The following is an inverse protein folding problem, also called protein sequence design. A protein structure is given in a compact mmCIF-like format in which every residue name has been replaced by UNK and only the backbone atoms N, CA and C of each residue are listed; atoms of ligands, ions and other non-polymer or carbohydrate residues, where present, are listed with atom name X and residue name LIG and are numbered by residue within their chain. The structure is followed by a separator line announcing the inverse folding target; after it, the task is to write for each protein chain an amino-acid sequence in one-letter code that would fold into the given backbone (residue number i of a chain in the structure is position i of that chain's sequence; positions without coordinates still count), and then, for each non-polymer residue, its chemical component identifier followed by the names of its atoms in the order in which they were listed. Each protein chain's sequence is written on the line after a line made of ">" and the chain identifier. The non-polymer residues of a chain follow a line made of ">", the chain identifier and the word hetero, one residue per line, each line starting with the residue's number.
data_IF_665268121411
#
_entry.id   IF_665268121411
#
_cell.length_a   1.000
_cell.length_b   1.000
_cell.length_c   1.000
_cell.angle_alpha   90.00
_cell.angle_beta   90.00
_cell.angle_gamma   90.00
#
_symmetry.space_group_name_H-M   'P 1'
#
loop_
_entity.id
_entity.type
_entity.pdbx_description
1 polymer ?
#
# COMPACT_ATOMS: atom_id res chain seq x y z
N UNK A 1 -7.20 -5.84 -0.88
CA UNK A 1 -6.84 -7.20 -0.71
C UNK A 1 -7.87 -7.20 0.54
N UNK A 2 -8.92 -8.34 0.34
CA UNK A 2 -10.33 -8.03 1.60
C UNK A 2 -9.70 -8.11 3.10
N UNK A 3 -10.09 -7.22 3.72
CA UNK A 3 -9.62 -7.51 5.39
C UNK A 3 -10.02 -8.63 5.96
N UNK A 4 -9.31 -9.45 6.10
CA UNK A 4 -9.39 -10.83 6.77
C UNK A 4 -9.14 -10.41 8.15
N UNK A 5 -10.39 -9.93 8.82
CA UNK A 5 -10.75 -9.93 10.27
C UNK A 5 -10.42 -10.90 11.08
N UNK A 6 -10.07 -12.35 10.86
CA UNK A 6 -9.99 -13.21 11.27
C UNK A 6 -8.44 -13.67 11.71
N UNK A 7 -7.49 -12.32 11.04
CA UNK A 7 -5.63 -12.20 11.48
C UNK A 7 -5.78 -11.28 12.57
N UNK A 8 -6.85 -10.73 12.57
CA UNK A 8 -6.18 -9.63 13.69
C UNK A 8 -5.65 -9.67 14.57
N UNK A 9 -5.04 -9.58 15.78
CA UNK A 9 -4.78 -9.12 16.80
C UNK A 9 -6.02 -8.97 17.54
N UNK A 10 -6.12 -9.52 19.50
CA UNK A 10 -6.96 -9.05 20.04
C UNK A 10 -6.91 -7.29 20.41
N UNK A 11 -5.93 -7.14 20.33
CA UNK A 11 -5.27 -5.80 20.81
C UNK A 11 -5.83 -4.50 19.31
N UNK A 12 -5.76 -4.64 18.51
CA UNK A 12 -6.10 -3.97 17.29
C UNK A 12 -7.66 -4.07 17.13
N UNK A 13 -8.27 -5.07 17.16
CA UNK A 13 -9.85 -5.40 17.21
C UNK A 13 -10.26 -4.40 17.99
N UNK A 14 -9.98 -4.83 19.81
CA UNK A 14 -10.31 -3.89 20.35
C UNK A 14 -10.32 -1.96 19.96
N UNK A 15 -8.95 -2.23 19.64
CA UNK A 15 -8.81 -0.35 19.41
C UNK A 15 -9.52 -0.37 18.00
N UNK A 16 -9.67 -0.91 16.91
CA UNK A 16 -10.98 -0.77 16.04
C UNK A 16 -12.48 -0.51 16.34
N UNK A 17 -12.52 -1.87 17.40
CA UNK A 17 -14.03 -1.54 17.82
C UNK A 17 -14.39 -0.09 18.34
N UNK A 18 -13.55 0.51 19.44
CA UNK A 18 -13.39 1.56 19.99
C UNK A 18 -13.67 2.83 18.85
N UNK A 19 -12.65 2.88 18.01
CA UNK A 19 -13.06 3.95 16.53
C UNK A 19 -14.42 4.08 16.26
N UNK A 20 -14.61 2.81 16.18
CA UNK A 20 -15.70 2.33 15.06
C UNK A 20 -17.34 2.80 15.88
N UNK A 21 -16.89 2.50 17.79
CA UNK A 21 -17.83 2.98 18.28
C UNK A 21 -18.30 4.23 18.56
N UNK A 22 -17.23 4.96 18.57
CA UNK A 22 -17.24 6.42 18.76
C UNK A 22 -17.54 7.15 17.55
N UNK A 23 -17.06 7.05 15.92
CA UNK A 23 -17.88 7.12 14.61
C UNK A 23 -19.07 7.23 14.34
N UNK A 24 -19.55 6.07 15.00
CA UNK A 24 -20.85 5.55 14.78
C UNK A 24 -21.67 6.27 15.78
N UNK A 25 -21.53 6.69 17.08
CA UNK A 25 -21.59 7.48 18.03
C UNK A 25 -21.38 9.06 17.76
N UNK A 26 -21.08 9.66 16.81
CA UNK A 26 -21.15 10.75 16.23
C UNK A 26 -21.59 11.52 15.17
N UNK A 27 -22.09 9.83 14.16
CA UNK A 27 -23.14 9.82 13.15
C UNK A 27 -24.62 10.11 13.51
N UNK A 28 -24.90 9.28 14.99
CA UNK A 28 -26.29 9.37 15.44
C UNK A 28 -26.14 10.15 16.10
N UNK A 29 -25.74 10.95 16.94
CA UNK A 29 -25.67 12.71 17.15
C UNK A 29 -25.75 13.56 16.20
N UNK A 30 -25.41 13.58 15.15
CA UNK A 30 -25.73 14.07 13.81
C UNK A 30 -26.85 13.90 13.01
N UNK A 31 -27.12 12.75 13.09
CA UNK A 31 -28.77 12.12 12.52
C UNK A 31 -29.76 13.22 13.29
N UNK A 32 -29.61 13.38 14.84
CA UNK A 32 -31.08 13.65 15.73
C UNK A 32 -31.72 14.68 15.00
N UNK A 33 -31.56 15.56 14.40
CA UNK A 33 -32.02 16.76 13.98
C UNK A 33 -32.88 16.29 12.77
N UNK A 34 -32.32 15.38 11.70
CA UNK A 34 -32.31 15.17 10.37
C UNK A 34 -33.16 14.15 10.38
N UNK A 35 -33.25 12.77 11.01
CA UNK A 35 -33.34 11.14 10.63
C UNK A 35 -33.72 10.96 12.41
N UNK A 36 -34.34 11.27 13.57
CA UNK A 36 -34.31 11.19 14.72
C UNK A 36 -34.67 9.95 15.10
N UNK A 37 -35.41 8.59 14.07
CA UNK A 37 -35.58 7.41 14.37
C UNK A 37 -34.03 6.77 13.86
N UNK A 38 -33.66 7.52 12.79
CA UNK A 38 -32.19 6.19 12.58
C UNK A 38 -31.40 6.86 13.00
N UNK A 39 -30.88 8.05 14.10
CA UNK A 39 -30.32 8.01 15.06
C UNK A 39 -30.30 7.38 15.93
N UNK A 40 -31.26 7.34 16.78
CA UNK A 40 -31.97 5.91 17.81
C UNK A 40 -31.16 5.11 17.81
N UNK A 41 -31.79 4.36 16.68
CA UNK A 41 -30.93 2.83 16.24
C UNK A 41 -29.35 2.70 16.12
N UNK A 42 -28.87 4.11 15.43
CA UNK A 42 -27.27 4.01 15.53
C UNK A 42 -26.69 4.53 16.20
N UNK A 43 -27.38 4.86 17.59
CA UNK A 43 -26.88 5.08 18.96
C UNK A 43 -26.79 4.02 19.84
N UNK A 44 -28.04 3.12 19.90
CA UNK A 44 -28.42 2.14 20.70
C UNK A 44 -27.29 0.89 19.95
N UNK A 45 -26.83 0.82 18.69
CA UNK A 45 -25.71 0.48 18.17
C UNK A 45 -24.75 0.54 18.61
N UNK A 46 -24.12 1.79 18.68
CA UNK A 46 -22.88 2.11 19.32
C UNK A 46 -22.73 1.66 20.69
N UNK A 47 -23.54 1.81 21.97
CA UNK A 47 -23.34 1.54 22.71
C UNK A 47 -23.56 -0.16 22.89
N UNK A 48 -24.31 -0.76 22.26
CA UNK A 48 -24.49 -2.24 22.55
C UNK A 48 -23.27 -2.81 21.87
N UNK A 49 -22.46 -2.54 20.77
CA UNK A 49 -20.85 -2.41 20.13
C UNK A 49 -20.42 -2.37 21.20
N UNK A 50 -20.49 -1.05 22.00
CA UNK A 50 -19.59 -0.65 22.90
C UNK A 50 -19.03 -1.71 24.32
N UNK A 51 -20.12 -2.33 24.55
CA UNK A 51 -20.51 -2.92 25.81
C UNK A 51 -20.40 -4.67 25.46
N UNK A 52 -20.04 -5.15 24.52
CA UNK A 52 -20.39 -6.67 24.14
C UNK A 52 -18.60 -7.11 24.38
N UNK A 53 -18.98 -8.08 24.78
CA UNK A 53 -17.22 -8.52 25.64
C UNK A 53 -16.32 -9.35 24.29
N UNK A 54 -17.49 -9.99 22.93
CA UNK A 54 -16.45 -10.39 21.71
C UNK A 54 -16.65 -9.42 20.67
N UNK A 55 -15.36 -8.90 20.71
CA UNK A 55 -15.08 -7.96 20.06
C UNK A 55 -14.79 -7.95 18.65
N UNK A 56 -15.01 -9.66 18.04
CA UNK A 56 -15.05 -9.83 16.99
C UNK A 56 -16.65 -9.91 16.38
N UNK A 57 -17.49 -10.26 16.92
CA UNK A 57 -18.97 -10.06 16.85
C UNK A 57 -19.67 -8.74 16.67
N UNK A 58 -19.28 -7.80 17.45
CA UNK A 58 -19.22 -6.52 17.76
C UNK A 58 -19.39 -5.92 16.65
N UNK A 59 -17.19 -5.98 15.91
CA UNK A 59 -17.53 -5.27 14.42
C UNK A 59 -17.69 -5.72 13.41
N UNK A 60 -18.12 -7.18 13.41
CA UNK A 60 -17.91 -7.94 12.52
C UNK A 60 -19.33 -7.95 11.76
N UNK A 61 -20.54 -7.86 12.76
CA UNK A 61 -21.74 -8.44 12.79
C UNK A 61 -22.72 -6.95 13.36
N UNK A 62 -22.70 -6.58 14.52
CA UNK A 62 -23.39 -5.43 15.06
C UNK A 62 -23.68 -4.42 14.70
N UNK A 63 -22.06 -4.12 13.95
CA UNK A 63 -22.00 -2.82 13.90
C UNK A 63 -22.58 -2.53 12.40
N UNK A 64 -22.62 -3.01 11.36
CA UNK A 64 -22.56 -3.60 10.14
C UNK A 64 -24.22 -3.56 10.14
N UNK A 65 -24.61 -4.40 10.94
CA UNK A 65 -26.07 -4.58 10.68
C UNK A 65 -27.06 -3.58 11.24
N UNK A 66 -26.60 -2.78 12.63
CA UNK A 66 -27.12 -1.04 13.22
C UNK A 66 -27.13 -0.51 12.53
N UNK A 67 -25.88 -0.12 11.52
CA UNK A 67 -26.35 1.03 10.14
C UNK A 67 -27.18 0.84 8.95
N UNK A 68 -27.31 -0.87 8.53
CA UNK A 68 -28.23 -1.28 7.97
C UNK A 68 -29.39 -0.98 8.27
N UNK A 69 -29.67 -1.40 9.61
CA UNK A 69 -31.08 -1.12 10.27
C UNK A 69 -31.22 0.58 10.36
N UNK A 70 -30.08 1.24 10.57
CA UNK A 70 -30.43 2.67 10.71
C UNK A 70 -30.95 3.22 9.74
N UNK A 71 -30.64 2.92 7.86
CA UNK A 71 -30.89 3.12 6.47
C UNK A 71 -32.44 2.78 6.12
N UNK A 72 -32.62 1.83 7.12
CA UNK A 72 -34.12 1.41 6.91
C UNK A 72 -35.31 2.54 7.63
N UNK A 73 -34.85 3.10 8.05
CA UNK A 73 -35.35 4.48 9.45
C UNK A 73 -35.16 5.90 8.34
N UNK A 74 -34.19 6.26 7.53
CA UNK A 74 -34.15 7.55 6.82
C UNK A 74 -35.13 7.59 5.92
N UNK A 75 -35.85 8.91 6.55
CA UNK A 75 -37.36 9.23 5.59
C UNK A 75 -37.14 10.10 4.30
N UNK A 76 -36.14 10.22 3.94
CA UNK A 76 -35.64 10.21 2.48
C UNK A 76 -34.06 10.37 2.56
N UNK A 77 -33.99 9.02 1.43
CA UNK A 77 -33.82 9.55 0.11
C UNK A 77 -34.14 8.24 -1.09
N UNK A 78 -34.15 8.62 -2.34
CA UNK A 78 -34.41 7.43 -3.38
C UNK A 78 -33.83 6.20 -3.02
N UNK A 79 -34.61 4.92 -3.59
CA UNK A 79 -33.40 3.52 -3.46
C UNK A 79 -31.87 3.83 -4.42
N UNK A 80 -31.75 4.63 -4.77
CA UNK A 80 -30.16 4.56 -5.53
C UNK A 80 -29.23 4.69 -3.95
N UNK A 81 -29.68 6.19 -3.78
CA UNK A 81 -28.99 6.88 -1.94
C UNK A 81 -28.68 5.34 -1.01
N UNK A 82 -29.65 4.51 -0.63
CA UNK A 82 -29.51 3.17 -0.02
C UNK A 82 -28.76 2.37 -0.54
N UNK A 83 -28.80 2.23 -2.01
CA UNK A 83 -27.63 1.19 -2.58
C UNK A 83 -26.29 1.62 -2.53
N UNK A 84 -26.05 3.14 -2.94
CA UNK A 84 -24.68 4.09 -2.74
C UNK A 84 -24.26 3.28 -1.26
N UNK A 85 -25.26 3.71 -0.45
CA UNK A 85 -24.58 3.96 1.15
C UNK A 85 -24.65 2.22 1.78
N UNK A 86 -25.14 1.68 1.26
CA UNK A 86 -25.04 -0.52 1.26
C UNK A 86 -23.73 -0.48 0.73
N UNK A 87 -23.60 -0.09 -0.33
CA UNK A 87 -22.23 -0.28 -1.28
C UNK A 87 -20.96 0.36 -0.13
N UNK A 88 -20.78 1.21 0.45
CA UNK A 88 -20.25 2.17 1.47
C UNK A 88 -19.78 1.16 2.63
N UNK A 89 -20.95 0.87 2.88
CA UNK A 89 -20.98 0.01 4.42
C UNK A 89 -20.05 -1.37 4.03
N UNK A 90 -20.73 -1.83 2.61
CA UNK A 90 -20.03 -3.44 1.87
C UNK A 90 -18.68 -3.19 1.65
N UNK A 91 -18.11 -1.67 1.06
CA UNK A 91 -16.75 -1.52 1.08
C UNK A 91 -15.40 -1.44 2.20
N UNK A 92 -16.61 -0.65 3.12
CA UNK A 92 -15.75 -0.54 4.65
C UNK A 92 -15.72 -1.71 5.58
N UNK A 93 -16.71 -2.99 5.22
CA UNK A 93 -16.79 -4.02 5.23
C UNK A 93 -15.48 -5.22 4.78
N UNK A 94 -15.50 -4.61 3.46
CA UNK A 94 -14.57 -5.14 2.47
C UNK A 94 -13.16 -4.72 2.73
N UNK A 95 -12.88 -3.43 3.24
CA UNK A 95 -11.31 -3.04 3.79
C UNK A 95 -11.12 -2.58 2.77
N UNK A 96 -11.52 -1.64 1.76
CA UNK A 96 -11.10 -0.75 0.72
C UNK A 96 -11.34 0.47 0.88
N UNK A 97 -11.42 0.84 2.12
CA UNK A 97 -11.45 2.18 2.45
C UNK A 97 -10.49 2.90 3.74
N UNK A 98 -9.83 1.90 3.92
CA UNK A 98 -8.42 2.23 4.70
C UNK A 98 -6.79 2.67 3.91
N UNK A 99 -6.62 3.64 4.13
CA UNK A 99 -5.18 4.18 3.56
C UNK A 99 -4.66 4.27 5.17
N UNK A 100 -3.92 2.79 4.72
CA UNK A 100 -2.14 2.75 5.57
C UNK A 100 -2.45 2.84 7.00
N UNK A 101 -1.67 2.68 7.60
CA UNK A 101 -0.70 1.67 7.54
C UNK A 101 -0.83 0.97 9.13
N UNK A 102 -0.51 -0.67 8.92
CA UNK A 102 -0.53 -1.50 10.49
C UNK A 102 0.78 -2.26 9.87
N UNK A 103 1.91 -2.40 10.76
CA UNK A 103 2.62 -2.88 10.80
C UNK A 103 2.62 -4.62 10.80
N UNK A 104 1.86 -5.40 10.25
CA UNK A 104 1.82 -6.73 9.94
C UNK A 104 3.66 -7.08 10.20
N UNK A 105 4.14 -8.17 10.47
CA UNK A 105 5.50 -8.50 10.54
C UNK A 105 5.60 -9.03 9.09
N UNK A 106 6.19 -8.01 8.23
CA UNK A 106 6.22 -8.29 6.73
C UNK A 106 6.74 -9.51 6.81
N UNK A 107 6.11 -11.04 6.39
CA UNK A 107 7.25 -11.72 5.71
C UNK A 107 7.93 -11.52 4.39
N UNK A 108 9.37 -11.60 4.94
CA UNK A 108 10.33 -11.55 3.64
C UNK A 108 9.98 -12.48 2.68
N UNK A 109 10.20 -12.43 1.41
CA UNK A 109 9.40 -12.71 0.44
C UNK A 109 10.69 -13.96 0.12
N UNK A 110 10.61 -15.25 -0.18
CA UNK A 110 11.43 -16.08 -0.44
C UNK A 110 12.78 -16.21 -1.21
N UNK A 111 12.19 -14.95 -2.21
CA UNK A 111 13.26 -14.64 -3.55
C UNK A 111 14.89 -14.79 -3.19
N UNK A 112 14.97 -14.27 -2.06
CA UNK A 112 15.97 -13.69 -1.83
C UNK A 112 16.56 -14.22 -0.56
N UNK A 113 17.83 -14.52 -0.50
CA UNK A 113 18.67 -14.71 0.56
C UNK A 113 19.48 -13.45 1.70
N UNK A 114 18.43 -13.55 2.85
CA UNK A 114 19.16 -12.02 3.47
C UNK A 114 19.85 -12.38 4.51
N UNK A 115 20.94 -11.12 4.38
CA UNK A 115 22.27 -11.34 5.86
C UNK A 115 21.48 -10.16 6.95
N UNK A 116 20.98 -10.59 7.81
CA UNK A 116 20.44 -9.91 8.59
C UNK A 116 21.65 -9.56 9.89
N UNK A 117 22.69 -10.17 10.10
CA UNK A 117 23.18 -10.04 10.97
C UNK A 117 23.65 -8.73 11.35
N UNK A 118 23.94 -8.21 12.40
CA UNK A 118 24.50 -7.11 12.84
C UNK A 118 23.81 -5.92 13.10
N UNK A 119 22.11 -6.06 12.38
CA UNK A 119 21.17 -5.64 12.90
C UNK A 119 20.73 -5.17 14.10
N UNK A 120 19.86 -4.35 14.67
CA UNK A 120 19.42 -4.14 15.92
C UNK A 120 17.56 -4.93 15.70
N UNK A 121 17.04 -5.23 16.83
CA UNK A 121 15.43 -5.65 16.75
C UNK A 121 15.04 -4.65 15.63
N UNK A 122 15.01 -3.21 16.18
CA UNK A 122 14.11 -2.24 15.48
C UNK A 122 14.27 -2.30 13.96
N UNK A 123 15.55 -2.33 13.58
CA UNK A 123 16.28 -2.12 12.22
C UNK A 123 15.81 -3.49 11.38
N UNK A 124 15.85 -4.17 12.52
CA UNK A 124 15.80 -5.59 11.68
C UNK A 124 13.66 -5.77 11.03
N UNK A 125 13.19 -5.29 12.05
CA UNK A 125 11.71 -4.82 11.51
C UNK A 125 11.13 -3.80 10.76
N UNK A 126 11.88 -2.81 10.58
CA UNK A 126 12.33 -1.74 9.53
C UNK A 126 11.89 -2.39 8.35
N UNK A 127 13.51 -2.61 8.35
CA UNK A 127 14.12 -3.47 7.33
C UNK A 127 12.62 -4.44 6.66
N UNK A 128 12.14 -5.44 7.42
CA UNK A 128 11.66 -6.60 6.89
C UNK A 128 10.39 -5.76 6.67
N UNK A 129 9.64 -4.80 7.31
CA UNK A 129 8.56 -3.76 6.98
C UNK A 129 8.58 -3.35 5.30
N UNK A 130 9.31 -2.71 5.48
CA UNK A 130 9.80 -2.03 3.95
C UNK A 130 10.44 -2.46 2.92
N UNK A 131 11.13 -3.38 2.97
CA UNK A 131 11.70 -4.47 1.69
C UNK A 131 10.20 -5.35 1.92
N UNK A 132 8.97 -5.68 2.50
CA UNK A 132 8.31 -6.88 1.53
C UNK A 132 7.05 -6.04 1.43
N UNK A 133 7.13 -4.46 1.85
CA UNK A 133 5.93 -3.84 1.30
C UNK A 133 6.37 -3.37 -0.20
N UNK A 134 7.42 -2.77 -0.13
CA UNK A 134 8.20 -2.93 -1.76
C UNK A 134 8.46 -3.84 -2.45
N UNK A 135 8.60 -4.79 -1.94
CA UNK A 135 8.83 -6.17 -2.63
C UNK A 135 7.21 -6.76 -3.73
N UNK A 136 6.04 -6.43 -2.46
CA UNK A 136 4.71 -6.51 -2.96
C UNK A 136 4.29 -5.23 -3.81
N UNK A 137 4.42 -4.30 -4.05
CA UNK A 137 4.01 -2.66 -4.95
C UNK A 137 5.02 -3.16 -5.99
N UNK A 138 6.24 -4.05 -6.10
CA UNK A 138 6.52 -4.06 -7.53
C UNK A 138 6.22 -5.20 -8.18
N UNK A 139 5.89 -5.88 -7.70
CA UNK A 139 5.24 -7.60 -8.06
C UNK A 139 3.97 -6.99 -8.46
N UNK A 140 2.69 -6.03 -7.73
CA UNK A 140 1.72 -5.33 -8.43
C UNK A 140 1.60 -5.01 -9.28
N UNK A 141 3.13 -4.13 -9.53
CA UNK A 141 3.47 -3.18 -10.77
C UNK A 141 4.13 -4.13 -12.25
N UNK A 142 4.47 -5.00 -11.48
CA UNK A 142 5.41 -5.88 -12.90
C UNK A 142 3.60 -6.76 -13.18
N UNK A 143 3.18 -7.40 -12.55
CA UNK A 143 1.31 -7.95 -12.94
C UNK A 143 0.90 -7.05 -13.91
N UNK A 144 0.35 -5.41 -13.45
CA UNK A 144 -0.03 -4.80 -14.10
C UNK A 144 0.07 -3.88 -15.31
N UNK A 145 1.65 -4.09 -15.35
CA UNK A 145 2.30 -3.83 -16.55
C UNK A 145 2.41 -4.91 -17.44
N UNK A 146 2.47 -5.68 -17.10
CA UNK A 146 2.36 -7.42 -18.23
C UNK A 146 0.50 -7.30 -18.30
N UNK A 147 -0.15 -6.50 -17.91
CA UNK A 147 -1.56 -6.54 -18.33
C UNK A 147 -1.85 -5.16 -19.34
N UNK A 148 -0.82 -4.98 -19.77
CA UNK A 148 -1.06 -3.50 -21.03
C UNK A 148 0.39 -3.44 -21.53
N UNK A 149 0.04 -3.37 -23.27
CA UNK A 149 1.24 -3.33 -24.28
C UNK A 149 1.89 -2.30 -24.15
N UNK A 150 1.45 -1.18 -23.60
CA UNK A 150 1.98 -0.10 -24.00
C UNK A 150 2.55 0.33 -22.86
N UNK A 151 2.13 -0.20 -21.53
CA UNK A 151 2.85 0.17 -19.96
C UNK A 151 4.41 -1.10 -20.42
N UNK A 152 3.94 -1.89 -20.68
CA UNK A 152 5.08 -3.29 -21.10
C UNK A 152 5.77 -3.07 -22.06
N UNK A 153 5.48 -1.97 -22.84
CA UNK A 153 6.34 -1.68 -23.93
C UNK A 153 7.90 -0.35 -23.03
N UNK A 154 6.80 0.32 -22.33
CA UNK A 154 7.26 1.55 -21.68
C UNK A 154 8.38 0.57 -20.48
N UNK A 155 7.62 0.11 -19.69
CA UNK A 155 8.54 -0.92 -18.58
C UNK A 155 10.18 -1.41 -19.12
N UNK A 156 9.98 -1.81 -20.33
CA UNK A 156 10.78 -3.11 -21.15
C UNK A 156 11.69 -2.46 -21.61
N UNK A 157 11.74 -1.28 -22.07
CA UNK A 157 12.61 -0.29 -22.92
C UNK A 157 13.30 1.13 -21.50
N UNK A 158 12.93 0.71 -20.19
CA UNK A 158 13.49 1.61 -18.99
C UNK A 158 14.07 0.24 -17.82
N UNK A 159 13.92 -1.55 -18.59
CA UNK A 159 14.44 -2.10 -18.23
C UNK A 159 14.01 -2.37 -16.42
N UNK A 160 12.53 -2.09 -16.04
CA UNK A 160 12.05 -2.04 -15.38
C UNK A 160 12.23 -2.76 -13.86
N UNK A 161 11.58 -3.76 -14.44
CA UNK A 161 11.49 -5.30 -13.90
C UNK A 161 13.28 -6.01 -13.01
N UNK A 162 13.98 -5.38 -13.95
CA UNK A 162 15.90 -5.83 -13.87
C UNK A 162 16.15 -4.59 -12.56
N UNK A 163 16.32 -3.55 -12.66
CA UNK A 163 16.58 -2.37 -12.15
C UNK A 163 16.17 -2.38 -10.58
N UNK A 164 14.94 -2.77 -10.45
CA UNK A 164 13.77 -3.61 -9.34
C UNK A 164 14.55 -4.60 -8.48
N UNK A 165 14.54 -5.37 -9.33
CA UNK A 165 15.31 -6.80 -9.03
C UNK A 165 16.64 -6.64 -8.51
N UNK A 166 17.05 -5.67 -8.76
CA UNK A 166 18.72 -5.86 -8.62
C UNK A 166 18.98 -4.71 -7.05
N UNK A 167 17.95 -3.71 -7.07
CA UNK A 167 17.61 -2.96 -6.13
C UNK A 167 17.56 -3.90 -4.70
N UNK A 168 16.40 -4.89 -5.16
CA UNK A 168 15.78 -5.75 -4.12
C UNK A 168 16.67 -6.74 -3.51
N UNK A 169 17.54 -7.15 -4.56
CA UNK A 169 18.52 -8.18 -4.00
C UNK A 169 19.65 -7.59 -3.12
N UNK A 170 20.40 -6.49 -4.02
CA UNK A 170 21.00 -5.73 -3.04
C UNK A 170 20.90 -5.21 -1.66
N UNK A 171 19.83 -5.05 -1.42
CA UNK A 171 19.09 -4.84 -0.64
C UNK A 171 18.83 -6.11 0.89
N UNK A 172 18.44 -7.19 -0.11
CA UNK A 172 18.58 -8.84 0.61
C UNK A 172 19.98 -8.55 1.54
N UNK A 173 20.66 -8.81 0.81
CA UNK A 173 22.14 -8.91 1.27
C UNK A 173 22.62 -8.00 1.88
N UNK A 174 22.69 -6.88 2.05
CA UNK A 174 22.87 -5.38 2.67
C UNK A 174 21.66 -4.93 3.40
N UNK A 175 21.21 -5.44 3.99
CA UNK A 175 20.04 -4.56 4.53
C UNK A 175 20.55 -3.16 5.51
N UNK A 176 21.57 -3.29 5.85
CA UNK A 176 22.31 -1.61 6.07
C UNK A 176 22.05 -0.61 5.36
N UNK A 177 21.87 -1.28 3.95
CA UNK A 177 21.93 -0.31 3.40
C UNK A 177 20.41 0.45 2.89
N UNK A 178 19.71 0.12 3.48
CA UNK A 178 17.99 0.38 3.72
C UNK A 178 17.83 2.25 3.69
N UNK A 179 18.72 2.98 3.99
CA UNK A 179 18.40 4.27 3.99
C UNK A 179 19.22 4.51 2.76
N UNK A 180 19.71 3.85 2.03
CA UNK A 180 20.24 4.66 1.05
C UNK A 180 19.03 4.14 -0.42
N UNK A 181 17.57 3.76 0.31
CA UNK A 181 16.83 3.17 -0.51
C UNK A 181 15.33 3.43 -0.26
N UNK A 182 15.54 4.66 0.58
CA UNK A 182 14.60 5.22 1.02
C UNK A 182 13.47 5.69 0.32
N UNK A 183 14.18 6.46 -0.78
CA UNK A 183 13.76 7.43 -1.44
C UNK A 183 13.25 6.02 -3.08
N UNK A 184 13.53 4.93 -3.18
CA UNK A 184 13.46 4.19 -4.07
C UNK A 184 11.89 3.65 -3.12
N UNK A 185 12.15 3.21 -2.39
CA UNK A 185 11.10 2.04 -1.62
C UNK A 185 9.56 2.64 -0.80
N UNK A 186 10.01 4.29 -0.63
CA UNK A 186 8.60 5.01 0.05
C UNK A 186 8.54 5.80 -0.42
N UNK A 187 8.93 6.40 -2.36
CA UNK A 187 8.40 7.45 -3.37
C UNK A 187 8.68 6.84 -4.38
N UNK A 188 9.45 6.72 -4.86
CA UNK A 188 9.78 6.20 -6.36
C UNK A 188 8.81 4.49 -6.17
N UNK A 189 8.75 3.41 -5.87
CA UNK A 189 7.80 2.64 -6.24
C UNK A 189 6.33 2.70 -5.98
N UNK A 190 5.83 3.00 -4.98
CA UNK A 190 4.71 3.65 -4.36
C UNK A 190 3.68 4.91 -5.63
N UNK A 191 4.75 5.24 -5.95
CA UNK A 191 4.43 6.54 -6.61
C UNK A 191 4.03 5.95 -8.29
N UNK A 192 5.05 4.80 -8.70
CA UNK A 192 4.68 4.08 -9.89
C UNK A 192 3.49 3.79 -10.16
N UNK A 193 2.99 2.89 -8.89
CA UNK A 193 2.12 1.75 -8.61
C UNK A 193 0.36 3.18 -8.72
N UNK A 194 0.78 3.79 -8.01
CA UNK A 194 -0.22 5.08 -7.87
C UNK A 194 -0.76 5.05 -9.33
N UNK A 195 0.52 5.97 -10.29
CA UNK A 195 0.35 6.42 -11.61
C UNK A 195 -0.35 5.53 -12.96
N UNK A 196 0.35 4.20 -12.32
CA UNK A 196 -0.11 2.72 -13.09
C UNK A 196 -1.53 2.56 -12.71
N UNK A 197 -2.12 2.57 -11.56
CA UNK A 197 -3.61 2.57 -11.20
C UNK A 197 -4.42 3.86 -11.90
N UNK A 198 -4.02 4.95 -11.76
CA UNK A 198 -4.64 6.12 -12.64
C UNK A 198 -4.52 5.57 -14.38
N UNK A 199 -3.51 5.97 -15.21
CA UNK A 199 -3.81 5.27 -16.12
C UNK A 199 -4.72 4.18 -16.63
N UNK A 200 -4.96 2.87 -16.02
CA UNK A 200 -5.66 1.86 -16.18
C UNK A 200 -7.21 2.07 -15.74
N UNK A 201 -7.27 3.39 -14.67
CA UNK A 201 -8.63 3.78 -15.03
C UNK A 201 -8.80 4.86 -15.74
N UNK A 202 -8.27 5.46 -16.20
CA UNK A 202 -8.68 6.44 -17.39
C UNK A 202 -8.72 5.66 -18.59
N UNK A 203 -8.22 4.62 -18.80
CA UNK A 203 -8.01 4.02 -19.93
C UNK A 203 -9.24 3.06 -19.86
N UNK A 204 -10.28 2.84 -18.66
CA UNK A 204 -11.16 2.14 -18.56
C UNK A 204 -12.39 2.52 -18.81
N UNK A 205 -12.17 4.01 -18.59
CA UNK A 205 -13.72 4.87 -18.42
C UNK A 205 -13.16 6.00 -19.52
N UNK A 206 -12.60 5.29 -20.60
CA UNK A 206 -12.81 6.31 -22.02
C UNK A 206 -13.77 5.92 -22.90
N UNK A 207 -14.66 6.72 -22.98
CA UNK A 207 -15.71 6.83 -23.89
C UNK A 207 -15.42 8.39 -25.40
N UNK A 208 -14.32 7.92 -25.88
CA UNK A 208 -13.46 8.87 -26.67
C UNK A 208 -14.00 10.30 -26.36
N UNK A 209 -12.87 10.57 -25.46
CA UNK A 209 -12.64 12.30 -24.95
C UNK A 209 -10.80 12.59 -25.16
N UNK A 210 -11.13 14.18 -25.91
CA UNK A 210 -9.06 13.95 -26.33
C UNK A 210 -8.95 14.38 -24.63
N UNK A 211 -9.48 14.88 -23.61
CA UNK A 211 -8.84 14.76 -22.67
C UNK A 211 -8.21 13.66 -21.84
N UNK A 212 -9.26 12.39 -21.98
CA UNK A 212 -8.50 11.26 -21.75
C UNK A 212 -7.13 10.97 -22.17
N UNK A 213 -6.99 11.27 -23.59
CA UNK A 213 -5.69 10.81 -24.12
C UNK A 213 -4.40 11.86 -23.62
N UNK A 214 -4.59 12.64 -23.48
CA UNK A 214 -4.01 14.11 -22.66
C UNK A 214 -3.46 13.05 -21.60
N UNK A 215 -4.21 12.81 -20.36
CA UNK A 215 -4.03 12.56 -19.23
C UNK A 215 -3.39 11.06 -19.13
N UNK A 216 -3.54 10.38 -20.50
CA UNK A 216 -2.80 9.39 -20.43
C UNK A 216 -2.03 8.97 -20.67
N UNK A 217 -1.35 10.05 -22.12
CA UNK A 217 0.27 10.78 -22.05
C UNK A 217 0.94 11.30 -20.82
N UNK A 218 0.42 12.02 -19.68
CA UNK A 218 0.80 12.74 -18.83
C UNK A 218 1.53 11.56 -17.90
N UNK A 219 0.41 10.64 -17.71
CA UNK A 219 0.29 9.17 -16.92
C UNK A 219 1.77 8.41 -17.34
N UNK A 220 1.86 8.63 -19.10
CA UNK A 220 2.88 7.59 -19.82
C UNK A 220 4.21 8.70 -19.27
N UNK A 221 4.06 10.01 -19.57
CA UNK A 221 5.65 10.72 -19.13
C UNK A 221 6.49 10.41 -17.90
N UNK A 222 5.18 10.28 -16.88
CA UNK A 222 5.36 10.33 -15.16
C UNK A 222 5.87 9.09 -15.19
N UNK A 223 5.69 8.01 -15.74
CA UNK A 223 6.01 6.95 -15.62
C UNK A 223 7.49 6.74 -16.37
N UNK A 224 7.95 7.38 -17.03
CA UNK A 224 9.27 6.97 -17.72
C UNK A 224 9.97 7.87 -17.15
N UNK A 225 9.55 9.12 -16.70
CA UNK A 225 10.95 9.71 -15.47
C UNK A 225 10.62 9.24 -13.91
N UNK A 226 9.84 8.55 -13.44
CA UNK A 226 9.98 7.53 -12.47
C UNK A 226 10.94 6.31 -13.13
N UNK A 227 10.87 5.82 -13.89
CA UNK A 227 11.82 4.24 -14.00
C UNK A 227 13.28 4.95 -14.26
N UNK A 228 13.59 6.05 -14.78
CA UNK A 228 14.52 6.75 -15.08
C UNK A 228 15.03 6.89 -13.71
N UNK A 229 14.71 7.37 -12.76
CA UNK A 229 15.37 7.77 -11.18
C UNK A 229 15.09 6.65 -10.34
N UNK A 230 14.38 5.40 -10.67
CA UNK A 230 14.35 3.97 -9.85
C UNK A 230 16.09 3.47 -10.80
N UNK A 231 16.74 4.03 -11.76
CA UNK A 231 17.74 3.43 -12.32
C UNK A 231 19.06 4.77 -11.65
N UNK A 232 18.67 5.43 -11.65
CA UNK A 232 19.40 6.14 -10.30
C UNK A 232 19.50 5.57 -9.02
N UNK A 233 18.53 5.38 -8.30
CA UNK A 233 18.47 4.74 -7.40
C UNK A 233 19.32 3.58 -7.26
N UNK A 234 19.55 2.60 -8.28
CA UNK A 234 20.19 1.42 -8.41
C UNK A 234 21.84 1.77 -8.31
N UNK A 235 21.90 2.54 -8.70
CA UNK A 235 23.25 3.45 -8.80
C UNK A 235 23.90 4.27 -7.74
N UNK A 236 23.20 4.96 -6.98
CA UNK A 236 23.46 5.26 -5.59
C UNK A 236 23.44 4.30 -4.82
N UNK A 237 22.83 3.14 -5.02
CA UNK A 237 23.04 1.83 -4.44
C UNK A 237 24.06 0.77 -3.77
N UNK A 238 24.89 1.28 -5.51
CA UNK A 238 25.99 0.38 -5.98
C UNK A 238 26.98 1.18 -5.85
N UNK A 239 27.06 2.53 -5.97
CA UNK A 239 28.36 3.33 -6.02
C UNK A 239 29.50 3.05 -4.66
N UNK A 240 28.91 2.53 -3.78
CA UNK A 240 29.75 2.72 -2.75
C UNK A 240 30.53 1.41 -2.93
N UNK A 241 30.60 0.62 -3.63
CA UNK A 241 30.89 -1.20 -4.16
C UNK A 241 32.27 -0.71 -5.25
N UNK A 242 31.35 -0.04 -6.05
CA UNK A 242 32.38 0.24 -7.31
C UNK A 242 33.55 1.57 -7.25
N UNK A 243 33.46 2.32 -5.95
CA UNK A 243 34.69 2.67 -5.49
C UNK A 243 35.36 1.67 -5.06
N UNK A 244 35.14 0.77 -3.90
CA UNK A 244 35.83 0.25 -3.24
C UNK A 244 36.17 -0.96 -3.70
N UNK A 245 35.78 -1.67 -5.07
CA UNK A 245 36.62 -2.59 -6.39
C UNK A 245 37.85 -1.60 -6.71
N UNK A 246 37.19 -0.43 -7.63
CA UNK A 246 38.38 0.56 -7.74
C UNK A 246 39.37 0.36 -7.30
N UNK A 247 39.48 1.22 -5.66
CA UNK A 247 40.56 0.92 -5.06
C UNK A 247 41.40 -0.30 -4.98
N UNK A 248 40.61 -1.68 -4.84
CA UNK A 248 40.97 -2.99 -4.31
C UNK A 248 42.08 -3.29 -5.69
N UNK A 249 41.52 -2.80 -6.75
CA UNK A 249 42.20 -3.10 -8.22
C UNK A 249 43.54 -2.28 -8.35
N UNK A 250 42.89 -0.77 -7.86
CA UNK A 250 44.62 -0.01 -7.56
C UNK A 250 45.41 -0.35 -6.58
N UNK A 251 45.41 -0.96 -5.65
CA UNK A 251 46.09 -1.91 -4.40
C UNK A 251 46.66 -3.01 -5.11
N UNK A 252 45.97 -3.73 -6.02
CA UNK A 252 46.39 -4.70 -6.50
C UNK A 252 47.62 -4.45 -7.73
N UNK A 253 47.41 -3.59 -8.39
CA UNK A 253 47.99 -2.93 -9.97
C UNK A 253 49.64 -2.58 -8.99
N UNK A 254 49.29 -2.10 -7.91
CA UNK A 254 50.21 -1.53 -6.64
C UNK A 254 51.08 -2.02 -6.42
N UNK A 255 50.69 -3.44 -5.48
CA UNK A 255 51.72 -4.73 -5.40
C UNK A 255 52.09 -5.34 -6.37
N UNK A 256 51.40 -5.53 -7.67
CA UNK A 256 51.97 -5.73 -8.77
C UNK A 256 53.11 -5.29 -9.48
N UNK A 257 53.13 -4.37 -9.57
CA UNK A 257 54.09 -2.96 -10.15
C UNK A 257 55.68 -3.32 -8.90
N UNK A 258 55.13 -3.27 -7.54
CA UNK A 258 56.24 -2.96 -6.63
C UNK A 258 56.88 -4.58 -6.55
N UNK A 259 56.27 -5.61 -7.14
CA UNK A 259 57.04 -7.11 -7.29
C UNK A 259 58.07 -7.03 -8.34
N UNK A 260 57.93 -6.60 -9.71
CA UNK A 260 59.00 -6.23 -10.60
C UNK A 260 60.39 -5.30 -10.44
#
# INVERSE_FOLDING_TARGET
>A
MLLNLRTLTAVELRRNKLIAVFLMGALGLELTTVAPRASVVILVGAVMAGILPNDKVAVLWLMPATLLVGVLFLTQPTWQMKGIFAVVVLLARFGLLQDKPIVQSATLPTKYTYDLTGLSRKDKQAFQTAFATGYNDIQIINDLVKADAQLQAIADRYQFELFTDNIMATLAEKPERLVLADEFLYNHVPNVLKIIRIYMTVQKQTAVSQFADEQLEQAQNTLVALFKEIKVDYHVLTQVDSQALSEQIAIAQQTMYNRN
#
